data_IF_084583354499
#
_entry.id   IF_084583354499
#
_cell.length_a   1.000
_cell.length_b   1.000
_cell.length_c   1.000
_cell.angle_alpha   90.00
_cell.angle_beta   90.00
_cell.angle_gamma   90.00
#
_symmetry.space_group_name_H-M   'P 1'
#
loop_
_entity.id
_entity.type
_entity.pdbx_description
1 polymer ?
#
# COMPACT_ATOMS: atom_id res chain seq x y z
N UNK A 1 72.93 -34.53 35.06
CA UNK A 1 73.48 -36.18 35.45
C UNK A 1 71.64 -37.15 34.78
N UNK A 2 72.07 -38.40 34.15
CA UNK A 2 71.14 -39.43 33.42
C UNK A 2 70.28 -38.68 32.12
N UNK A 3 71.04 -39.48 31.43
CA UNK A 3 71.12 -40.69 30.45
C UNK A 3 69.07 -41.03 30.26
N UNK A 4 68.51 -41.12 29.25
CA UNK A 4 68.93 -41.33 28.07
C UNK A 4 68.73 -42.98 27.59
N UNK A 5 67.38 -43.20 27.38
CA UNK A 5 67.33 -44.36 26.98
C UNK A 5 66.32 -44.53 25.53
N UNK A 6 66.73 -44.88 24.69
CA UNK A 6 65.80 -45.05 23.53
C UNK A 6 65.24 -46.89 23.08
N UNK A 7 64.27 -46.96 22.88
CA UNK A 7 63.93 -47.73 21.81
C UNK A 7 62.40 -47.69 20.89
N UNK A 8 63.31 -47.62 19.33
CA UNK A 8 62.49 -48.19 18.47
C UNK A 8 61.80 -49.62 18.16
N UNK A 9 60.74 -49.36 17.92
CA UNK A 9 59.85 -50.54 16.89
C UNK A 9 59.04 -49.98 16.02
N UNK A 10 59.75 -50.45 14.91
CA UNK A 10 59.13 -50.38 13.24
C UNK A 10 58.23 -50.96 12.77
N UNK A 11 56.66 -51.20 12.00
CA UNK A 11 56.90 -51.27 10.82
C UNK A 11 55.21 -51.60 10.74
N UNK A 12 54.31 -50.72 9.94
CA UNK A 12 53.62 -50.72 8.96
C UNK A 12 52.28 -51.73 8.93
N UNK A 13 51.10 -50.95 9.08
CA UNK A 13 50.19 -51.74 8.22
C UNK A 13 48.95 -50.48 7.96
N UNK A 14 48.99 -50.06 6.28
CA UNK A 14 47.72 -49.40 5.51
C UNK A 14 46.19 -49.20 6.08
N UNK A 15 45.92 -48.54 6.82
CA UNK A 15 43.91 -48.63 6.46
C UNK A 15 43.75 -47.32 6.77
N UNK A 16 43.26 -46.33 5.34
CA UNK A 16 42.08 -45.59 5.64
C UNK A 16 42.08 -44.25 6.07
N UNK A 17 42.48 -43.25 5.24
CA UNK A 17 42.45 -41.44 5.59
C UNK A 17 40.96 -41.18 5.56
N UNK A 18 40.21 -41.30 6.53
CA UNK A 18 38.69 -40.79 6.85
C UNK A 18 38.48 -40.17 8.00
N UNK A 19 38.29 -38.75 8.61
CA UNK A 19 38.06 -37.85 9.01
C UNK A 19 38.49 -36.80 10.25
N UNK A 20 38.94 -36.09 9.32
CA UNK A 20 38.39 -34.74 10.16
C UNK A 20 37.31 -33.53 9.32
N UNK A 21 36.15 -33.31 10.50
CA UNK A 21 35.21 -32.62 9.79
C UNK A 21 35.69 -31.02 10.53
N UNK A 22 36.40 -30.69 9.69
CA UNK A 22 36.69 -29.12 9.63
C UNK A 22 35.71 -27.93 8.53
N UNK A 23 34.90 -27.14 8.98
CA UNK A 23 34.67 -25.69 8.29
C UNK A 23 33.92 -26.39 6.75
N UNK A 24 32.45 -26.53 7.40
CA UNK A 24 31.50 -26.52 6.43
C UNK A 24 30.36 -25.56 7.37
N UNK A 25 30.79 -24.83 7.27
CA UNK A 25 29.87 -23.66 7.85
C UNK A 25 29.50 -22.24 7.71
N UNK A 26 28.98 -22.60 6.24
CA UNK A 26 28.41 -21.92 5.30
C UNK A 26 27.49 -22.12 3.99
N UNK A 27 26.37 -22.31 4.88
CA UNK A 27 25.04 -22.76 4.10
C UNK A 27 24.19 -21.64 4.49
N UNK A 28 23.40 -21.11 3.67
CA UNK A 28 22.44 -20.21 3.68
C UNK A 28 22.02 -18.71 4.12
N UNK A 29 23.09 -18.07 3.49
CA UNK A 29 22.34 -16.64 3.19
C UNK A 29 21.13 -16.88 2.43
N UNK A 30 19.94 -17.05 2.96
CA UNK A 30 18.94 -17.38 2.02
C UNK A 30 18.22 -15.99 1.67
N UNK A 31 18.50 -15.82 -0.01
CA UNK A 31 18.56 -14.89 -0.65
C UNK A 31 17.40 -13.94 -0.05
N UNK A 32 17.46 -12.65 0.81
CA UNK A 32 16.51 -11.60 1.21
C UNK A 32 15.35 -11.69 0.33
N UNK A 33 14.57 -11.83 0.47
CA UNK A 33 13.23 -12.24 -0.08
C UNK A 33 12.89 -10.70 -0.94
N UNK A 34 12.16 -11.07 -2.19
CA UNK A 34 12.76 -9.52 -3.28
C UNK A 34 11.52 -9.00 -3.57
N UNK A 35 10.67 -8.45 -2.68
CA UNK A 35 9.23 -8.23 -2.62
C UNK A 35 8.70 -7.54 -3.38
N UNK A 36 9.59 -6.80 -4.38
CA UNK A 36 9.25 -5.99 -5.73
C UNK A 36 8.26 -7.54 -6.17
N UNK A 37 8.53 -8.29 -6.56
CA UNK A 37 8.34 -9.77 -6.85
C UNK A 37 6.86 -10.01 -6.71
N UNK A 38 6.31 -8.97 -5.21
CA UNK A 38 4.45 -9.16 -4.67
C UNK A 38 4.10 -8.55 -5.60
N UNK A 39 3.87 -7.95 -6.19
CA UNK A 39 3.53 -7.14 -7.80
C UNK A 39 3.91 -8.03 -8.98
N UNK A 40 4.26 -9.04 -9.11
CA UNK A 40 4.81 -9.82 -10.56
C UNK A 40 3.49 -10.94 -10.60
N UNK A 41 2.64 -11.14 -9.96
CA UNK A 41 1.44 -11.89 -9.87
C UNK A 41 0.22 -11.54 -9.76
N UNK A 42 -0.88 -11.28 -10.56
CA UNK A 42 -1.90 -11.09 -10.05
C UNK A 42 -2.66 -12.23 -8.84
N UNK A 43 -3.33 -10.97 -8.03
CA UNK A 43 -3.70 -11.02 -7.14
C UNK A 43 -5.54 -10.95 -6.81
N UNK A 44 -6.13 -11.25 -5.74
CA UNK A 44 -7.35 -10.37 -5.22
C UNK A 44 -6.85 -10.18 -3.51
N UNK A 45 -7.77 -9.43 -3.30
CA UNK A 45 -7.57 -8.69 -1.97
C UNK A 45 -9.24 -8.11 -1.95
N UNK A 46 -9.82 -8.66 -0.41
CA UNK A 46 -10.36 -7.71 0.06
C UNK A 46 -10.06 -6.36 0.82
N UNK A 47 -10.90 -5.57 0.48
CA UNK A 47 -10.22 -4.27 0.36
C UNK A 47 -11.70 -3.56 1.70
N UNK A 48 -10.88 -3.07 2.48
CA UNK A 48 -11.99 -2.08 3.70
C UNK A 48 -10.97 -0.92 3.77
N UNK A 49 -11.71 0.40 3.62
CA UNK A 49 -11.14 1.33 4.10
C UNK A 49 -12.64 2.05 5.25
N UNK A 50 -11.83 2.19 6.40
CA UNK A 50 -12.73 3.27 7.28
C UNK A 50 -12.34 4.38 7.40
N UNK A 51 -13.60 5.06 7.96
CA UNK A 51 -12.91 6.65 8.48
C UNK A 51 -13.49 6.88 9.62
N UNK A 52 -13.03 7.46 10.52
CA UNK A 52 -13.58 7.90 11.85
C UNK A 52 -13.29 9.40 11.76
N UNK A 53 -14.28 10.26 12.59
CA UNK A 53 -14.23 11.63 13.12
C UNK A 53 -14.65 11.82 14.05
N UNK A 54 -13.92 12.41 15.24
CA UNK A 54 -14.29 12.50 16.38
C UNK A 54 -13.65 14.22 16.79
N UNK A 55 -14.40 14.86 17.52
CA UNK A 55 -14.06 16.09 18.40
C UNK A 55 -12.54 15.68 19.13
N UNK A 56 -11.45 16.51 18.97
CA UNK A 56 -10.16 16.51 19.26
C UNK A 56 -10.55 16.34 21.10
N UNK A 57 -11.18 17.00 21.63
CA UNK A 57 -11.46 16.82 23.37
C UNK A 57 -12.38 15.93 24.04
N UNK A 58 -13.42 15.11 22.81
CA UNK A 58 -13.75 14.16 22.94
C UNK A 58 -13.73 12.94 22.58
N UNK A 59 -13.63 11.67 23.74
CA UNK A 59 -13.23 10.48 23.26
C UNK A 59 -14.57 9.25 22.40
N UNK A 60 -15.83 10.04 22.98
CA UNK A 60 -17.32 8.79 23.09
C UNK A 60 -17.88 9.68 21.72
N UNK A 61 -18.05 10.61 21.29
CA UNK A 61 -18.75 10.42 20.00
C UNK A 61 -18.08 10.74 18.84
N UNK A 62 -17.98 9.39 17.68
CA UNK A 62 -16.79 9.08 16.78
C UNK A 62 -18.43 9.04 15.70
N UNK A 63 -18.20 9.20 14.69
CA UNK A 63 -18.71 9.36 13.33
C UNK A 63 -17.83 8.81 12.42
N UNK A 64 -18.40 8.25 11.05
CA UNK A 64 -17.64 7.47 10.28
C UNK A 64 -18.23 6.73 10.03
N UNK A 65 -17.62 6.30 8.78
CA UNK A 65 -18.42 5.19 7.34
C UNK A 65 -17.06 4.23 7.07
N UNK A 66 -17.25 2.97 6.52
CA UNK A 66 -16.59 2.12 6.24
C UNK A 66 -17.08 1.97 4.25
N UNK A 67 -15.85 1.80 3.84
CA UNK A 67 -16.31 1.76 2.43
C UNK A 67 -15.17 -0.42 2.30
N UNK A 68 -16.17 -1.36 1.39
CA UNK A 68 -15.35 -2.49 1.24
C UNK A 68 -16.11 -2.74 -0.64
N UNK A 69 -15.02 -3.31 -0.64
CA UNK A 69 -14.81 -3.98 -2.03
C UNK A 69 -13.93 -4.81 -2.05
N UNK A 70 -13.89 -5.67 -3.29
CA UNK A 70 -12.92 -6.63 -3.86
C UNK A 70 -11.81 -5.97 -5.01
N UNK A 71 -10.55 -6.00 -4.55
CA UNK A 71 -9.22 -5.61 -5.18
C UNK A 71 -8.88 -6.73 -6.08
N UNK A 72 -8.82 -6.81 -7.20
CA UNK A 72 -8.15 -7.23 -8.42
C UNK A 72 -7.18 -6.51 -9.28
N UNK A 73 -5.61 -7.19 -8.47
CA UNK A 73 -4.36 -6.54 -9.07
C UNK A 73 -3.93 -7.45 -10.33
N UNK A 74 -3.57 -7.23 -11.39
CA UNK A 74 -2.85 -7.68 -12.22
C UNK A 74 -1.72 -6.99 -12.93
N UNK A 75 -0.68 -7.49 -13.11
CA UNK A 75 0.60 -7.04 -13.60
C UNK A 75 0.50 -7.11 -15.13
N UNK A 76 -0.16 -6.21 -15.71
CA UNK A 76 -0.19 -6.30 -17.71
C UNK A 76 0.87 -6.19 -18.41
N UNK A 77 2.03 -5.65 -17.92
CA UNK A 77 3.44 -5.64 -17.96
C UNK A 77 4.59 -5.25 -16.91
N UNK A 78 5.88 -6.06 -17.43
CA UNK A 78 6.62 -5.97 -16.48
C UNK A 78 8.16 -5.84 -17.58
N UNK A 79 8.99 -4.93 -16.86
CA UNK A 79 10.53 -5.26 -17.16
C UNK A 79 11.77 -5.58 -16.04
N UNK A 80 11.71 -6.40 -15.77
CA UNK A 80 12.93 -7.04 -15.03
C UNK A 80 12.56 -7.18 -13.86
N UNK A 81 11.15 -7.49 -13.35
CA UNK A 81 10.61 -7.22 -12.64
C UNK A 81 11.02 -5.99 -11.16
N UNK A 82 11.59 -4.68 -11.70
CA UNK A 82 11.46 -3.25 -11.75
C UNK A 82 10.63 -2.83 -12.23
N UNK A 83 9.86 -2.72 -12.75
CA UNK A 83 8.81 -1.90 -13.89
C UNK A 83 7.74 -2.62 -13.40
N UNK A 84 6.68 -2.39 -13.83
CA UNK A 84 5.60 -2.62 -13.67
C UNK A 84 4.32 -1.64 -14.30
N UNK A 85 3.26 -2.17 -15.47
CA UNK A 85 2.16 -1.91 -15.91
C UNK A 85 0.90 -1.96 -14.87
N UNK A 86 0.53 -1.84 -13.86
CA UNK A 86 -0.33 -2.58 -13.07
C UNK A 86 -1.83 -2.45 -13.31
N UNK A 87 -2.43 -2.92 -13.41
CA UNK A 87 -3.92 -2.96 -14.03
C UNK A 87 -4.84 -3.23 -12.63
N UNK A 88 -5.66 -2.42 -12.14
CA UNK A 88 -6.25 -2.60 -10.75
C UNK A 88 -8.01 -2.78 -11.73
N UNK A 89 -8.71 -3.92 -10.69
CA UNK A 89 -10.19 -3.91 -10.90
C UNK A 89 -10.56 -3.45 -9.64
N UNK A 90 -11.33 -2.60 -9.28
CA UNK A 90 -12.29 -2.54 -7.59
C UNK A 90 -13.82 -2.70 -8.50
N UNK A 91 -13.74 -4.23 -7.69
CA UNK A 91 -15.01 -4.53 -7.65
C UNK A 91 -16.27 -4.87 -6.71
N UNK A 92 -17.48 -4.55 -7.04
CA UNK A 92 -19.25 -4.06 -6.15
C UNK A 92 -18.39 -3.42 -4.59
N UNK A 93 -17.73 -1.95 -4.97
CA UNK A 93 -17.44 -0.58 -3.91
C UNK A 93 -18.70 -0.61 -3.20
N UNK A 94 -18.78 -0.77 -1.85
CA UNK A 94 -20.19 -0.38 -0.64
C UNK A 94 -19.74 0.31 0.25
N UNK A 95 -21.21 1.03 0.37
CA UNK A 95 -21.01 2.57 1.44
C UNK A 95 -21.49 1.72 2.48
N UNK A 96 -20.79 1.29 3.91
CA UNK A 96 -21.54 0.78 5.24
C UNK A 96 -20.68 2.14 6.14
N UNK A 97 -22.50 2.23 7.17
CA UNK A 97 -22.49 3.40 7.78
C UNK A 97 -22.81 2.65 9.13
N UNK A 98 -22.17 3.46 10.22
CA UNK A 98 -22.39 2.77 11.81
C UNK A 98 -23.22 3.75 12.61
N UNK A 99 -24.27 2.87 12.75
CA UNK A 99 -25.52 3.67 13.62
C UNK A 99 -24.52 4.51 14.63
N UNK A 100 -26.05 5.19 15.55
CA UNK A 100 -25.64 6.01 16.32
C UNK A 100 -25.17 5.66 17.83
N UNK A 101 -25.00 4.23 17.89
CA UNK A 101 -24.36 3.95 18.99
C UNK A 101 -22.56 3.76 18.71
N UNK A 102 -21.93 3.96 19.43
CA UNK A 102 -20.38 3.15 19.16
C UNK A 102 -20.32 1.81 19.26
N UNK A 103 -20.88 1.08 19.27
CA UNK A 103 -20.89 -0.32 19.48
C UNK A 103 -22.03 -0.85 18.50
N UNK A 104 -22.17 -0.08 17.73
CA UNK A 104 -22.92 -0.41 16.52
C UNK A 104 -22.65 -1.06 15.09
N UNK A 105 -22.84 -2.24 14.28
CA UNK A 105 -22.32 -2.61 13.64
C UNK A 105 -22.29 -1.92 11.98
N UNK A 106 -21.51 -1.77 11.12
CA UNK A 106 -21.37 -1.33 10.29
C UNK A 106 -22.28 -1.55 9.34
N UNK A 107 -23.42 -1.35 8.74
CA UNK A 107 -24.40 -1.71 7.86
C UNK A 107 -24.48 -1.35 6.70
N UNK A 108 -24.58 -1.98 5.58
CA UNK A 108 -24.74 -1.38 3.94
C UNK A 108 -25.72 -0.14 3.72
N UNK A 109 -25.09 0.88 3.11
CA UNK A 109 -25.91 2.12 3.05
C UNK A 109 -26.31 2.26 1.54
N UNK A 110 -27.11 2.47 0.83
CA UNK A 110 -27.47 3.02 -0.05
C UNK A 110 -26.65 4.85 -0.71
N UNK A 111 -26.01 4.66 -1.50
CA UNK A 111 -24.95 5.59 -2.20
C UNK A 111 -25.00 5.93 -3.10
N UNK A 112 -24.11 6.74 -3.92
CA UNK A 112 -23.27 6.74 -4.96
C UNK A 112 -22.50 6.12 -5.73
N UNK A 113 -22.25 5.39 -4.64
CA UNK A 113 -20.99 4.08 -4.01
C UNK A 113 -21.65 2.67 -5.26
N UNK A 114 -22.95 2.52 -5.24
CA UNK A 114 -23.45 1.64 -5.71
C UNK A 114 -24.45 2.11 -7.08
N UNK A 115 -24.13 3.13 -7.53
CA UNK A 115 -23.84 3.64 -9.23
C UNK A 115 -22.30 3.48 -10.06
N UNK A 116 -21.13 3.49 -9.42
CA UNK A 116 -19.84 3.62 -9.41
C UNK A 116 -19.76 1.83 -10.36
N UNK A 117 -19.99 0.86 -9.74
CA UNK A 117 -20.05 -0.40 -10.18
C UNK A 117 -18.61 -0.89 -10.08
N UNK A 118 -18.18 -1.80 -11.41
CA UNK A 118 -17.05 -2.48 -11.21
C UNK A 118 -16.24 -1.31 -12.23
N UNK A 119 -15.05 -0.68 -11.66
CA UNK A 119 -14.07 0.10 -12.41
C UNK A 119 -12.67 -0.32 -12.42
N UNK A 120 -12.32 -0.24 -13.43
CA UNK A 120 -11.33 -0.32 -13.88
C UNK A 120 -10.06 0.50 -14.19
N UNK A 121 -8.35 0.71 -13.14
CA UNK A 121 -7.77 1.92 -13.61
C UNK A 121 -6.61 1.40 -13.15
N UNK A 122 -4.97 2.02 -13.88
CA UNK A 122 -3.33 1.21 -14.14
C UNK A 122 -2.77 1.97 -13.04
N UNK A 123 -1.76 2.30 -13.03
CA UNK A 123 -0.93 2.61 -12.77
C UNK A 123 0.52 1.93 -12.35
N UNK A 124 1.56 3.02 -13.57
CA UNK A 124 2.97 2.62 -14.16
C UNK A 124 3.62 3.20 -12.29
N UNK A 125 4.09 1.25 -12.37
CA UNK A 125 5.22 1.50 -11.06
C UNK A 125 6.99 1.01 -11.26
N UNK A 126 7.75 1.57 -10.58
CA UNK A 126 8.71 1.52 -11.09
C UNK A 126 9.98 1.96 -10.27
N UNK A 127 10.65 0.99 -9.74
CA UNK A 127 11.69 1.15 -8.19
C UNK A 127 10.66 1.50 -7.08
N UNK A 128 9.72 0.79 -6.91
CA UNK A 128 9.08 1.19 -6.01
C UNK A 128 7.67 2.10 -5.77
N UNK A 129 7.92 3.06 -6.82
CA UNK A 129 7.35 4.07 -7.38
C UNK A 129 6.48 4.56 -8.14
N UNK A 130 5.08 4.60 -8.02
CA UNK A 130 4.02 4.99 -8.77
C UNK A 130 4.52 6.34 -9.66
N UNK A 131 4.43 6.40 -10.73
CA UNK A 131 4.80 7.27 -12.06
C UNK A 131 3.86 8.33 -12.23
N UNK A 132 2.61 7.31 -12.32
CA UNK A 132 1.53 7.47 -13.40
C UNK A 132 0.26 7.18 -12.82
N UNK A 133 -0.72 7.76 -12.60
CA UNK A 133 -1.69 6.96 -12.84
C UNK A 133 -2.57 7.00 -13.77
N UNK A 134 -3.42 5.78 -14.12
CA UNK A 134 -4.12 6.10 -15.15
C UNK A 134 -5.89 5.92 -14.97
N UNK A 135 -6.66 7.33 -15.25
CA UNK A 135 -7.73 6.91 -14.63
C UNK A 135 -9.38 7.31 -15.81
N UNK A 136 -10.33 7.39 -15.25
CA UNK A 136 -11.06 7.97 -15.98
C UNK A 136 -11.29 9.27 -16.25
N UNK A 137 -11.50 10.70 -16.95
CA UNK A 137 -11.32 11.44 -16.69
C UNK A 137 -13.12 12.30 -16.36
N UNK A 138 -13.91 11.50 -16.42
CA UNK A 138 -15.52 11.90 -16.58
C UNK A 138 -15.71 10.92 -14.93
N UNK A 139 -15.18 10.47 -14.42
CA UNK A 139 -15.07 9.77 -12.89
C UNK A 139 -15.72 10.66 -11.96
N UNK A 140 -16.58 10.81 -10.77
CA UNK A 140 -16.20 11.85 -9.90
C UNK A 140 -15.11 11.61 -9.28
N UNK A 141 -14.62 12.63 -8.81
CA UNK A 141 -14.15 13.21 -8.05
C UNK A 141 -13.30 12.39 -6.61
N UNK A 142 -14.70 12.37 -6.27
CA UNK A 142 -14.08 11.49 -4.76
C UNK A 142 -13.76 9.73 -5.35
N UNK A 143 -14.75 8.92 -6.26
CA UNK A 143 -13.83 7.95 -7.15
C UNK A 143 -13.04 7.94 -7.74
N UNK A 144 -12.27 8.77 -7.99
CA UNK A 144 -10.82 9.31 -8.65
C UNK A 144 -10.17 9.20 -7.61
N UNK A 145 -10.04 9.83 -6.48
CA UNK A 145 -9.31 10.34 -5.43
C UNK A 145 -9.07 8.88 -4.50
N UNK A 146 -10.42 8.15 -4.40
CA UNK A 146 -10.32 6.91 -3.74
C UNK A 146 -9.77 6.06 -4.62
N UNK A 147 -9.48 5.78 -6.40
CA UNK A 147 -8.73 4.63 -6.89
C UNK A 147 -7.29 5.70 -6.86
N UNK A 148 -6.91 6.46 -6.40
CA UNK A 148 -5.63 6.96 -6.19
C UNK A 148 -5.33 6.60 -4.74
N UNK A 149 -5.60 6.84 -3.82
CA UNK A 149 -5.71 6.07 -2.58
C UNK A 149 -5.51 4.67 -2.82
N UNK A 150 -6.00 3.92 -3.15
CA UNK A 150 -5.89 2.78 -3.51
C UNK A 150 -4.59 2.36 -4.08
N UNK A 151 -3.79 3.35 -5.58
CA UNK A 151 -2.96 2.93 -5.86
C UNK A 151 -1.75 3.29 -5.17
N UNK A 152 -2.01 4.59 -4.53
CA UNK A 152 -0.74 4.69 -3.27
C UNK A 152 -0.45 3.79 -2.21
N UNK A 153 -1.34 2.52 -1.88
CA UNK A 153 -1.08 1.45 -0.76
C UNK A 153 0.18 0.81 -1.77
N UNK A 154 0.29 0.77 -3.04
CA UNK A 154 1.01 -0.02 -3.54
C UNK A 154 2.51 0.48 -3.93
N UNK A 155 2.31 1.90 -3.16
CA UNK A 155 3.48 2.65 -3.80
C UNK A 155 4.76 2.22 -2.50
N UNK A 156 5.34 1.32 -2.56
CA UNK A 156 6.44 0.80 -1.86
C UNK A 156 7.96 0.44 -1.60
N UNK A 157 9.27 0.84 -0.89
CA UNK A 157 10.02 0.38 -1.03
C UNK A 157 10.36 -0.46 -0.23
N UNK A 158 11.81 -1.86 -0.16
CA UNK A 158 11.80 -2.39 0.29
C UNK A 158 13.26 -2.23 1.33
N UNK A 159 13.83 -0.84 0.90
CA UNK A 159 15.43 -0.65 1.12
C UNK A 159 15.06 -0.41 2.38
N UNK A 160 15.43 -0.55 3.96
CA UNK A 160 15.09 -0.29 4.72
C UNK A 160 16.36 1.29 4.41
N UNK A 161 15.57 2.50 5.16
CA UNK A 161 16.03 3.87 5.01
C UNK A 161 14.66 4.80 4.87
N UNK A 162 15.49 5.90 4.90
CA UNK A 162 14.87 7.08 4.54
C UNK A 162 14.90 7.47 3.00
N UNK A 163 13.83 7.71 2.40
CA UNK A 163 13.27 8.41 1.32
C UNK A 163 12.28 9.43 1.44
N UNK A 164 12.42 10.33 0.21
CA UNK A 164 11.21 11.44 -0.27
C UNK A 164 10.45 10.52 -1.11
N UNK A 165 8.84 10.61 -0.83
CA UNK A 165 8.27 10.20 -1.58
C UNK A 165 6.93 11.14 -1.70
N UNK A 166 6.59 11.34 -2.97
CA UNK A 166 4.94 12.27 -3.52
C UNK A 166 4.26 10.87 -3.75
N UNK A 167 2.92 11.00 -2.54
CA UNK A 167 1.88 10.08 -3.33
C UNK A 167 0.26 11.07 -3.11
N UNK A 168 -0.63 10.61 -2.45
CA UNK A 168 -1.82 11.77 -2.05
C UNK A 168 -1.88 12.12 -0.96
N UNK A 169 -0.90 11.95 0.07
CA UNK A 169 -0.88 12.87 1.17
C UNK A 169 0.20 14.14 1.03
N UNK A 170 0.61 14.09 -0.67
CA UNK A 170 1.47 15.18 -1.00
C UNK A 170 3.20 14.51 -0.82
N UNK A 171 4.39 15.21 -1.53
CA UNK A 171 5.73 15.05 -0.70
C UNK A 171 5.74 14.84 0.58
N UNK A 172 6.56 13.69 1.46
CA UNK A 172 6.53 13.27 2.72
C UNK A 172 8.04 12.69 2.49
N UNK A 173 8.28 12.80 4.35
CA UNK A 173 9.48 12.02 4.56
C UNK A 173 9.32 10.56 4.81
N UNK A 174 9.57 9.86 4.12
CA UNK A 174 9.32 8.28 4.65
C UNK A 174 10.42 7.37 4.90
N UNK A 175 10.51 6.49 5.65
CA UNK A 175 10.96 5.94 6.74
C UNK A 175 10.57 4.51 6.28
N UNK A 176 10.86 4.13 5.97
CA UNK A 176 11.15 2.22 5.78
C UNK A 176 11.68 1.21 6.81
N UNK A 177 10.94 0.22 7.46
CA UNK A 177 11.70 -0.74 8.50
C UNK A 177 11.52 -1.85 8.18
N UNK A 178 11.98 -2.84 8.16
CA UNK A 178 12.40 -3.96 8.02
C UNK A 178 11.74 -4.30 10.10
N UNK A 179 10.58 -5.56 9.74
CA UNK A 179 10.25 -5.92 11.46
C UNK A 179 10.92 -7.38 11.66
N UNK A 180 10.52 -8.56 10.31
CA UNK A 180 10.75 -9.78 10.02
C UNK A 180 11.09 -9.95 8.55
N UNK A 181 11.79 -11.17 8.10
CA UNK A 181 11.69 -11.14 6.89
C UNK A 181 10.55 -10.97 6.23
N UNK A 182 9.79 -10.89 6.26
CA UNK A 182 7.95 -11.43 5.90
C UNK A 182 7.61 -10.11 6.04
N UNK A 183 7.98 -9.03 7.03
CA UNK A 183 7.27 -8.11 7.62
C UNK A 183 7.80 -6.79 7.40
N UNK A 184 7.51 -5.77 6.70
CA UNK A 184 8.09 -4.41 6.56
C UNK A 184 7.14 -3.39 7.27
N UNK A 185 7.19 -1.38 7.50
CA UNK A 185 6.28 -0.62 7.75
C UNK A 185 7.32 0.26 7.19
N UNK A 186 6.12 1.25 6.25
CA UNK A 186 6.27 2.54 5.63
C UNK A 186 5.89 3.21 6.71
N UNK A 187 6.56 4.43 6.99
CA UNK A 187 5.95 5.50 8.11
C UNK A 187 5.91 7.03 7.16
N UNK A 188 5.15 7.60 7.36
CA UNK A 188 5.38 9.28 6.63
C UNK A 188 5.17 10.35 7.63
N UNK A 189 5.92 10.99 7.49
CA UNK A 189 6.51 12.09 8.14
C UNK A 189 6.54 13.53 7.58
N UNK A 190 6.62 15.07 7.67
CA UNK A 190 6.53 16.18 7.32
C UNK A 190 6.06 16.26 5.54
N UNK A 191 4.49 15.47 5.51
CA UNK A 191 3.99 16.09 4.08
C UNK A 191 3.67 17.24 4.23
N UNK A 192 3.92 17.62 3.16
CA UNK A 192 3.55 18.81 2.16
C UNK A 192 2.07 19.35 2.93
N UNK A 193 1.35 18.22 2.40
CA UNK A 193 -0.47 18.15 2.85
C UNK A 193 -0.52 18.72 3.73
N UNK A 194 -0.12 18.68 4.99
CA UNK A 194 -0.74 18.85 6.34
C UNK A 194 -0.72 20.25 6.46
N UNK A 195 0.57 21.13 6.19
CA UNK A 195 0.55 22.27 6.19
C UNK A 195 -0.69 23.19 5.78
N UNK A 196 -0.99 22.42 4.58
CA UNK A 196 -2.16 23.32 3.80
C UNK A 196 -3.80 22.53 4.52
N UNK A 197 -3.82 21.60 4.88
CA UNK A 197 -4.83 20.84 5.65
C UNK A 197 -5.08 21.34 7.35
N UNK A 198 -4.11 22.34 7.65
CA UNK A 198 -4.02 22.42 8.86
C UNK A 198 -3.58 21.46 10.23
N UNK A 199 -3.05 20.45 9.59
CA UNK A 199 -2.88 19.48 10.54
C UNK A 199 -1.61 19.82 11.24
N UNK A 200 -2.26 20.04 12.59
CA UNK A 200 -1.27 20.05 13.93
C UNK A 200 -0.42 18.48 14.64
N UNK A 201 -0.81 17.64 14.22
CA UNK A 201 -0.24 16.29 14.63
C UNK A 201 -0.43 15.49 13.51
N UNK A 202 0.07 14.89 13.29
CA UNK A 202 0.42 13.51 12.13
C UNK A 202 0.95 12.03 12.49
N UNK A 203 0.13 11.02 12.65
CA UNK A 203 0.79 9.44 12.15
C UNK A 203 0.34 8.84 11.36
N UNK A 204 1.17 8.82 10.76
CA UNK A 204 0.74 7.60 9.24
C UNK A 204 1.57 6.38 9.67
N UNK A 205 1.32 5.75 9.31
CA UNK A 205 1.17 4.50 9.38
C UNK A 205 1.15 3.23 8.56
N UNK A 206 1.61 2.06 7.62
CA UNK A 206 1.71 1.53 7.08
C UNK A 206 2.25 -0.12 6.77
N UNK A 207 1.58 -0.91 7.66
CA UNK A 207 2.30 -2.60 7.71
C UNK A 207 2.01 -3.34 6.29
N UNK A 208 3.01 -3.90 5.79
CA UNK A 208 3.08 -4.75 4.88
C UNK A 208 3.82 -6.52 5.61
N UNK A 209 2.37 -7.56 5.03
CA UNK A 209 3.17 -8.32 5.37
C UNK A 209 2.88 -9.54 3.99
N UNK A 210 3.96 -10.43 3.97
CA UNK A 210 4.22 -11.18 2.50
C UNK A 210 4.22 -11.95 2.66
N UNK A 211 3.55 -13.17 1.87
CA UNK A 211 3.50 -15.37 2.04
C UNK A 211 4.36 -15.22 0.82
N UNK A 212 5.43 -15.87 1.29
CA UNK A 212 6.46 -16.04 0.12
C UNK A 212 6.87 -14.61 -0.51
N UNK A 213 7.29 -14.58 -2.19
CA UNK A 213 6.88 -13.40 -2.58
C UNK A 213 5.88 -12.50 -3.16
N UNK A 214 4.86 -12.78 -2.15
CA UNK A 214 3.61 -12.32 -2.43
C UNK A 214 3.22 -11.39 -1.80
N UNK A 215 2.42 -9.95 -1.55
CA UNK A 215 1.83 -9.41 -0.70
C UNK A 215 0.36 -10.41 -0.08
N UNK A 216 0.76 -10.52 1.22
CA UNK A 216 -0.59 -11.63 1.57
C UNK A 216 -1.65 -10.47 2.57
N UNK A 217 -1.05 -9.25 3.37
CA UNK A 217 -1.89 -8.60 3.87
C UNK A 217 -1.10 -6.92 3.81
N UNK A 218 -1.84 -5.85 3.70
CA UNK A 218 -1.90 -4.22 4.22
C UNK A 218 -2.49 -4.26 5.06
N UNK A 219 -1.89 -3.24 5.76
CA UNK A 219 -2.36 -2.66 6.64
C UNK A 219 -1.99 -1.28 7.31
N UNK A 220 -2.78 -0.27 6.82
CA UNK A 220 -2.19 1.51 6.36
C UNK A 220 -3.30 1.90 7.84
N UNK A 221 -2.91 2.52 8.75
CA UNK A 221 -3.18 3.89 9.81
C UNK A 221 -2.96 4.99 9.93
N UNK A 222 -3.54 5.82 9.15
CA UNK A 222 -3.19 7.62 9.61
C UNK A 222 -4.59 8.27 10.60
N UNK A 223 -4.12 8.96 10.94
CA UNK A 223 -4.49 9.52 12.57
C UNK A 223 -3.78 11.47 12.49
N UNK A 224 -5.17 11.77 11.92
CA UNK A 224 -4.71 13.18 12.10
C UNK A 224 -5.02 14.07 13.41
N UNK A 225 -4.64 15.15 13.76
CA UNK A 225 -5.28 16.43 14.63
C UNK A 225 -5.27 17.65 13.73
N UNK A 226 -6.25 18.13 13.39
CA UNK A 226 -6.29 19.49 12.61
C UNK A 226 -7.22 20.68 14.19
N UNK A 227 -6.62 21.93 13.93
CA UNK A 227 -6.80 22.59 14.46
C UNK A 227 -6.16 22.62 16.39
N UNK A 228 -7.02 23.46 17.00
CA UNK A 228 -6.26 23.65 18.87
C UNK A 228 -6.93 22.11 19.55
N UNK A 229 -6.09 21.72 20.35
CA UNK A 229 -6.20 20.55 21.15
C UNK A 229 -7.85 20.24 21.72
N UNK A 230 -8.54 21.53 22.23
CA UNK A 230 -9.98 21.01 22.67
C UNK A 230 -10.98 21.83 21.81
N UNK A 231 -10.92 22.15 20.36
CA UNK A 231 -11.72 22.80 19.54
C UNK A 231 -11.57 22.01 17.89
N UNK A 232 -10.29 21.47 17.68
CA UNK A 232 -10.06 20.62 16.99
C UNK A 232 -10.97 19.68 16.95
N UNK A 233 -10.46 18.50 15.32
CA UNK A 233 -10.82 17.47 14.89
C UNK A 233 -9.76 16.69 15.05
N UNK A 234 -10.23 15.25 15.20
CA UNK A 234 -9.05 14.45 15.35
C UNK A 234 -9.95 13.50 14.15
N UNK A 235 -9.24 12.82 13.31
CA UNK A 235 -9.09 12.39 12.11
C UNK A 235 -8.80 10.83 12.05
N UNK A 236 -9.24 9.76 11.87
CA UNK A 236 -8.92 8.60 11.56
C UNK A 236 -9.07 7.74 10.63
N UNK A 237 -8.06 7.15 9.80
CA UNK A 237 -8.86 6.37 8.63
C UNK A 237 -7.92 5.30 9.04
N UNK A 238 -8.26 3.82 8.09
CA UNK A 238 -7.59 3.02 8.08
C UNK A 238 -8.01 2.30 6.23
N UNK A 239 -6.88 1.47 5.86
CA UNK A 239 -6.81 0.68 5.02
C UNK A 239 -6.17 -0.72 5.17
N UNK A 240 -7.25 -1.48 4.95
CA UNK A 240 -6.68 -3.20 5.23
C UNK A 240 -6.91 -3.55 3.84
N UNK A 241 -5.90 -4.20 3.43
CA UNK A 241 -6.02 -5.30 1.85
C UNK A 241 -5.52 -6.59 2.57
N UNK A 242 -6.38 -7.76 2.44
CA UNK A 242 -6.54 -9.34 2.94
C UNK A 242 -5.85 -10.42 1.81
N UNK A 243 -4.90 -10.86 1.21
CA UNK A 243 -5.43 -11.86 0.16
C UNK A 243 -6.15 -12.67 0.18
N UNK A 244 -7.30 -12.73 -1.00
CA UNK A 244 -8.41 -13.54 -1.53
C UNK A 244 -8.06 -14.56 -1.97
N UNK A 245 -7.03 -16.05 -1.52
CA UNK A 245 -6.77 -16.75 -2.53
C UNK A 245 -7.87 -17.70 -3.33
N UNK A 246 -8.97 -17.99 -2.31
CA UNK A 246 -10.10 -18.47 -3.30
C UNK A 246 -10.57 -17.62 -4.07
N UNK A 247 -10.92 -16.13 -4.33
CA UNK A 247 -10.94 -15.52 -5.43
C UNK A 247 -9.62 -14.92 -5.92
N UNK A 248 -8.56 -15.39 -6.03
CA UNK A 248 -7.76 -15.29 -7.14
C UNK A 248 -8.28 -15.37 -8.42
N UNK A 249 -7.41 -14.35 -9.29
CA UNK A 249 -8.06 -14.69 -10.57
C UNK A 249 -7.10 -15.61 -11.57
N UNK A 250 -8.30 -16.12 -11.83
CA UNK A 250 -7.14 -17.16 -12.75
C UNK A 250 -5.71 -16.69 -13.41
N UNK A 251 -4.96 -17.21 -13.49
CA UNK A 251 -3.55 -16.75 -13.65
C UNK A 251 -4.15 -16.59 -15.72
N UNK A 252 -4.10 -14.78 -15.64
CA UNK A 252 -4.06 -14.57 -17.05
C UNK A 252 -3.05 -14.90 -17.97
N UNK A 253 -3.31 -14.08 -18.97
CA UNK A 253 -1.90 -14.50 -20.02
C UNK A 253 -0.69 -13.89 -18.92
N UNK A 254 0.31 -14.56 -18.86
CA UNK A 254 1.40 -13.71 -18.44
C UNK A 254 1.78 -12.40 -18.95
N UNK A 255 2.44 -11.30 -18.04
CA UNK A 255 2.60 -9.89 -18.75
C UNK A 255 3.46 -10.61 -19.93
N UNK A 256 2.84 -9.89 -21.11
CA UNK A 256 3.11 -10.18 -22.14
C UNK A 256 4.50 -10.83 -22.89
N UNK A 257 5.03 -11.56 -22.63
CA UNK A 257 6.63 -11.94 -22.81
C UNK A 257 7.41 -11.40 -24.13
N UNK A 258 6.07 -10.71 -25.22
CA UNK A 258 6.70 -10.79 -25.98
C UNK A 258 6.21 -9.10 -26.72
N UNK A 259 6.09 -8.39 -25.29
CA UNK A 259 5.79 -6.79 -25.80
C UNK A 259 7.26 -6.39 -25.36
N UNK A 260 8.51 -6.86 -24.79
CA UNK A 260 9.58 -7.11 -24.53
C UNK A 260 10.29 -5.81 -23.94
N UNK A 261 11.17 -5.20 -23.68
CA UNK A 261 11.46 -4.36 -22.24
C UNK A 261 10.28 -3.23 -22.97
N UNK A 262 9.47 -2.84 -24.00
CA UNK A 262 8.44 -1.18 -24.50
C UNK A 262 7.64 -1.54 -23.70
N UNK A 263 7.64 0.02 -22.62
CA UNK A 263 6.26 0.66 -21.89
C UNK A 263 5.75 1.48 -22.89
N UNK A 264 5.90 1.65 -23.85
CA UNK A 264 5.32 2.65 -24.58
C UNK A 264 4.03 1.70 -25.93
N UNK A 265 4.67 0.51 -25.80
CA UNK A 265 3.84 -1.10 -26.89
C UNK A 265 3.07 -1.01 -25.45
N UNK A 266 3.09 -1.04 -23.92
CA UNK A 266 2.49 -1.75 -22.72
C UNK A 266 1.38 -0.73 -22.01
N UNK A 267 1.81 0.49 -22.47
CA UNK A 267 1.08 2.00 -22.86
C UNK A 267 -0.35 1.84 -23.41
N UNK A 268 0.42 1.33 -24.45
CA UNK A 268 -0.91 1.30 -25.75
C UNK A 268 -2.35 0.15 -25.60
N UNK A 269 -1.95 -0.44 -24.55
CA UNK A 269 -3.02 -1.34 -24.39
C UNK A 269 -4.12 -0.86 -23.22
N UNK A 270 -3.70 0.16 -22.36
CA UNK A 270 -4.51 0.79 -21.47
C UNK A 270 -5.46 1.51 -22.36
N UNK A 271 -7.01 1.38 -21.99
CA UNK A 271 -7.96 1.55 -22.49
C UNK A 271 -8.50 2.69 -23.05
N UNK A 272 -8.82 3.68 -24.12
CA UNK A 272 -8.56 4.63 -25.03
C UNK A 272 -8.86 5.80 -23.91
N UNK A 273 -10.30 5.46 -22.82
CA UNK A 273 -11.00 6.05 -22.11
C UNK A 273 -10.28 6.58 -20.97
N UNK A 274 -8.97 5.93 -20.75
CA UNK A 274 -7.91 6.50 -19.48
C UNK A 274 -7.24 7.43 -19.48
N UNK A 275 -6.87 8.38 -18.66
CA UNK A 275 -5.81 9.44 -18.88
C UNK A 275 -4.75 9.62 -17.81
N UNK A 276 -3.80 9.69 -18.02
CA UNK A 276 -2.64 9.84 -17.55
C UNK A 276 -2.84 10.97 -16.17
N UNK A 277 -2.52 11.16 -15.15
CA UNK A 277 -2.62 11.99 -13.94
C UNK A 277 -1.95 11.34 -12.89
N UNK A 278 -1.12 12.67 -12.30
CA UNK A 278 -0.05 12.65 -11.09
C UNK A 278 -1.22 11.99 -10.15
N UNK A 279 -0.43 11.26 -8.67
CA UNK A 279 -0.56 10.34 -8.24
C UNK A 279 -1.50 11.63 -7.16
N UNK A 280 -1.34 12.50 -7.19
CA UNK A 280 -2.07 13.61 -6.15
C UNK A 280 -3.56 13.98 -6.47
N UNK A 281 -3.88 14.40 -5.07
CA UNK A 281 -5.80 14.17 -5.28
C UNK A 281 -6.01 15.44 -6.36
N UNK A 282 -6.99 15.14 -6.60
CA UNK A 282 -8.17 15.75 -7.70
C UNK A 282 -8.46 17.04 -6.46
N UNK A 283 -8.58 18.59 -6.72
CA UNK A 283 -8.96 19.18 -5.83
C UNK A 283 -11.00 18.74 -5.87
N UNK A 284 -11.21 19.39 -4.58
CA UNK A 284 -12.79 19.00 -4.63
C UNK A 284 -13.46 20.30 -5.48
N UNK A 285 -14.33 19.93 -6.07
CA UNK A 285 -15.28 20.78 -6.55
C UNK A 285 -16.34 21.60 -5.75
N UNK A 286 -16.08 22.48 -5.14
CA UNK A 286 -16.88 22.97 -4.22
C UNK A 286 -18.00 23.43 -5.07
N UNK A 287 -19.30 22.62 -5.33
CA UNK A 287 -20.36 24.34 -5.92
C UNK A 287 -20.67 24.97 -5.05
N UNK A 288 -20.67 26.13 -5.31
CA UNK A 288 -21.32 27.32 -4.10
C UNK A 288 -22.56 27.09 -3.69
N UNK A 289 -22.68 26.76 -2.79
CA UNK A 289 -23.84 26.98 -1.82
C UNK A 289 -24.73 28.27 -1.99
N UNK A 290 -25.68 28.34 -3.00
CA UNK A 290 -26.43 29.86 -3.17
C UNK A 290 -26.45 30.30 -1.91
N UNK A 291 -26.24 30.91 -0.96
CA UNK A 291 -26.53 31.90 0.31
C UNK A 291 -25.89 31.98 1.36
N UNK A 292 -24.32 31.56 1.69
CA UNK A 292 -23.63 31.98 3.14
C UNK A 292 -22.66 33.10 2.55
N UNK A 293 -22.86 33.96 3.42
CA UNK A 293 -22.20 35.29 3.88
C UNK A 293 -20.87 35.07 4.49
N UNK A 294 -19.46 35.61 3.81
CA UNK A 294 -18.63 36.11 4.63
C UNK A 294 -17.98 34.48 5.35
N UNK A 295 -17.83 33.37 4.89
CA UNK A 295 -16.65 32.38 5.75
C UNK A 295 -15.36 32.48 5.10
N UNK A 296 -14.14 32.30 5.87
CA UNK A 296 -12.90 31.69 5.65
C UNK A 296 -13.41 30.32 6.26
N UNK A 297 -13.27 29.72 5.00
CA UNK A 297 -14.38 28.16 5.31
C UNK A 297 -12.41 27.31 5.47
N UNK A 298 -12.41 26.74 6.21
CA UNK A 298 -11.45 26.01 6.79
C UNK A 298 -11.16 24.56 5.42
N UNK A 299 -10.61 24.50 4.63
CA UNK A 299 -10.48 23.66 4.08
C UNK A 299 -9.26 22.04 4.49
N UNK A 300 -10.43 21.78 5.29
CA UNK A 300 -10.29 20.30 5.85
C UNK A 300 -10.43 19.29 4.76
N UNK A 301 -10.18 18.81 3.37
CA UNK A 301 -10.46 18.16 2.79
C UNK A 301 -10.76 16.85 2.91
N UNK A 302 -12.25 16.44 4.16
CA UNK A 302 -12.77 15.73 4.19
C UNK A 302 -14.21 15.76 4.17
N UNK A 303 -14.73 16.22 3.36
CA UNK A 303 -16.37 15.41 2.88
C UNK A 303 -16.48 15.38 1.57
N UNK A 304 -17.45 14.36 0.87
CA UNK A 304 -18.14 14.88 0.03
C UNK A 304 -18.94 13.75 0.29
N UNK A 305 -20.38 13.07 1.09
CA UNK A 305 -21.50 13.91 0.42
C UNK A 305 -22.64 14.72 1.46
N UNK A 306 -22.86 15.56 1.18
CA UNK A 306 -24.49 15.90 1.49
C UNK A 306 -25.59 15.08 1.03
N UNK A 307 -26.86 14.86 2.07
CA UNK A 307 -27.86 14.67 1.52
C UNK A 307 -28.71 14.74 0.35
#
# INVERSE_FOLDING_TARGET
MGVGVWRAVVLCALVGLAGLPGLAGLQGLQPEPRPWRALGAAAAFRLETTLQLNDAARASKEVGYKLRARLLLRPRWARDSSEYLLEFQLLSPKLYLRGKNVNADFMPYDSVWDSVGDTTFYAHWSHGLIKEAYLNPDELTDVANYQKAIISLFQFQMLSGEHNETDVSGSCDVLYESISGDVFRKIKRRCLGDEEAGVVSARRLARYSLSGERLGALHAEELLAVGHAQLGLKLRSWHSLQADEAAAPAPGPAPAADLGADLAAALALVPAGLRAEPLSLRPAVILPHAGAPDGRILTVTLQMMPP
#
